data_IF_151106756767
#
_entry.id   IF_151106756767
#
_cell.length_a   1.000
_cell.length_b   1.000
_cell.length_c   1.000
_cell.angle_alpha   90.00
_cell.angle_beta   90.00
_cell.angle_gamma   90.00
#
_symmetry.space_group_name_H-M   'P 1'
#
loop_
_entity.id
_entity.type
_entity.pdbx_description
1 polymer ?
#
# COMPACT_ATOMS: atom_id res chain seq x y z
N UNK A 1 -3.49 -19.87 21.67
CA UNK A 1 -1.81 -19.96 20.82
C UNK A 1 -1.30 -19.28 21.96
N UNK A 2 -0.33 -19.03 22.25
CA UNK A 2 0.90 -18.16 22.94
C UNK A 2 2.04 -17.83 21.68
N UNK A 3 2.08 -18.63 20.69
CA UNK A 3 2.89 -18.44 19.73
C UNK A 3 2.11 -19.38 18.38
N UNK A 4 2.29 -18.60 16.94
CA UNK A 4 2.06 -19.39 15.99
C UNK A 4 2.53 -18.68 15.02
N UNK A 5 2.93 -19.39 13.81
CA UNK A 5 3.05 -18.90 12.41
C UNK A 5 2.22 -19.19 11.11
N UNK A 6 1.94 -18.37 10.19
CA UNK A 6 1.17 -18.42 9.14
C UNK A 6 1.96 -18.33 8.18
N UNK A 7 2.30 -19.51 7.04
CA UNK A 7 2.67 -18.74 5.59
C UNK A 7 1.96 -18.24 4.56
N UNK A 8 1.53 -17.41 3.89
CA UNK A 8 0.30 -17.02 2.65
C UNK A 8 1.58 -17.53 1.25
N UNK A 9 1.26 -18.13 0.49
CA UNK A 9 1.71 -18.40 -0.99
C UNK A 9 1.03 -17.73 -1.79
N UNK A 10 1.96 -17.12 -3.07
CA UNK A 10 1.13 -16.23 -3.85
C UNK A 10 1.03 -17.14 -4.69
N UNK A 11 -0.04 -16.29 -5.38
CA UNK A 11 -0.49 -17.20 -6.99
C UNK A 11 0.40 -18.22 -7.65
N UNK A 12 -0.11 -19.29 -7.75
CA UNK A 12 0.76 -20.03 -8.72
C UNK A 12 2.58 -20.20 -8.41
N UNK A 13 2.49 -20.02 -6.84
CA UNK A 13 3.65 -20.64 -6.30
C UNK A 13 4.02 -21.83 -5.86
N UNK A 14 4.85 -22.95 -6.01
CA UNK A 14 5.35 -24.03 -6.23
C UNK A 14 4.77 -24.39 -4.45
N UNK A 15 4.07 -25.65 -4.15
CA UNK A 15 3.24 -25.83 -3.30
C UNK A 15 4.49 -26.28 -2.16
N UNK A 16 5.76 -26.95 -3.18
CA UNK A 16 6.97 -28.00 -2.64
C UNK A 16 7.52 -27.61 -1.56
N UNK A 17 7.96 -26.23 -2.62
CA UNK A 17 8.92 -25.22 -1.82
C UNK A 17 8.76 -24.36 -0.94
N UNK A 18 7.02 -24.25 -0.48
CA UNK A 18 6.57 -23.79 0.33
C UNK A 18 6.57 -24.52 1.43
N UNK A 19 6.36 -25.99 1.32
CA UNK A 19 6.38 -26.91 2.59
C UNK A 19 7.84 -26.47 3.01
N UNK A 20 8.72 -26.84 2.04
CA UNK A 20 10.06 -27.11 2.49
C UNK A 20 10.73 -25.69 3.77
N UNK A 21 9.87 -24.54 3.27
CA UNK A 21 10.39 -22.75 3.28
C UNK A 21 9.52 -23.75 5.06
N UNK A 22 8.70 -23.85 5.01
CA UNK A 22 7.49 -23.86 6.45
C UNK A 22 8.28 -24.82 7.35
N UNK A 23 8.79 -26.07 6.78
CA UNK A 23 9.90 -27.32 7.49
C UNK A 23 11.35 -26.63 8.00
N UNK A 24 11.91 -25.32 7.52
CA UNK A 24 12.55 -25.36 7.38
C UNK A 24 12.65 -23.85 8.82
N UNK A 25 12.06 -23.34 8.42
CA UNK A 25 11.29 -22.17 9.64
C UNK A 25 11.20 -22.80 10.81
N UNK A 26 10.12 -23.81 10.48
CA UNK A 26 9.62 -24.37 11.95
C UNK A 26 10.88 -25.19 12.89
N UNK A 27 12.19 -26.14 12.03
CA UNK A 27 13.28 -26.51 12.35
C UNK A 27 14.09 -24.68 13.09
N UNK A 28 14.17 -24.02 13.01
CA UNK A 28 14.58 -23.03 13.10
C UNK A 28 14.38 -22.20 14.28
N UNK A 29 13.14 -21.79 14.36
CA UNK A 29 12.42 -21.37 15.26
C UNK A 29 11.83 -21.98 16.45
N UNK A 30 11.45 -23.16 16.38
CA UNK A 30 10.79 -23.96 17.35
C UNK A 30 9.70 -23.88 17.42
N UNK A 31 9.02 -23.18 16.40
CA UNK A 31 7.29 -23.15 16.37
C UNK A 31 6.77 -23.87 15.11
N UNK A 32 5.56 -24.64 15.25
CA UNK A 32 4.56 -25.05 14.49
C UNK A 32 4.80 -23.96 13.15
N UNK A 33 4.66 -24.43 12.17
CA UNK A 33 4.32 -23.25 10.78
C UNK A 33 3.61 -24.05 10.45
N UNK A 34 2.39 -23.31 9.81
CA UNK A 34 1.45 -23.95 8.70
C UNK A 34 1.67 -23.19 7.45
N UNK A 35 1.09 -23.56 6.46
CA UNK A 35 0.59 -23.46 5.06
C UNK A 35 -0.44 -22.71 5.40
N UNK A 36 -1.04 -21.32 5.64
CA UNK A 36 -2.59 -20.69 5.82
C UNK A 36 -3.01 -21.01 4.18
N UNK A 37 -2.82 -20.55 3.40
CA UNK A 37 -3.73 -20.48 1.98
C UNK A 37 -2.39 -19.67 0.67
N UNK A 38 -3.19 -19.13 -0.15
CA UNK A 38 -3.15 -18.36 -1.11
C UNK A 38 -3.30 -16.73 -0.60
N UNK A 39 -2.16 -16.01 -0.60
CA UNK A 39 -1.99 -14.64 -0.52
C UNK A 39 -3.46 -14.07 -0.68
N UNK A 40 -3.94 -14.10 -2.18
CA UNK A 40 -4.67 -13.06 -2.36
C UNK A 40 -6.54 -14.06 -1.36
N UNK A 41 -6.48 -14.90 -0.92
CA UNK A 41 -7.45 -15.82 -0.10
C UNK A 41 -7.71 -15.25 0.85
N UNK A 42 -6.62 -14.79 1.70
CA UNK A 42 -6.25 -14.68 2.71
C UNK A 42 -6.29 -12.92 3.09
N UNK A 43 -6.28 -12.46 1.80
CA UNK A 43 -6.27 -10.61 1.67
C UNK A 43 -8.15 -10.72 1.95
N UNK A 44 -8.42 -11.45 1.20
CA UNK A 44 -10.35 -11.12 0.89
C UNK A 44 -10.97 -11.77 2.49
N UNK A 45 -10.34 -12.39 3.07
CA UNK A 45 -10.71 -13.03 4.18
C UNK A 45 -10.63 -11.96 5.88
N UNK A 46 -9.53 -11.77 5.24
CA UNK A 46 -9.41 -10.45 6.05
C UNK A 46 -9.95 -9.36 5.73
N UNK A 47 -10.10 -8.66 4.48
CA UNK A 47 -10.78 -7.35 4.21
C UNK A 47 -12.18 -7.42 4.25
N UNK A 48 -13.08 -8.78 4.55
CA UNK A 48 -14.50 -9.11 4.80
C UNK A 48 -14.70 -8.86 6.72
N UNK A 49 -13.40 -8.64 7.25
CA UNK A 49 -13.82 -8.18 8.76
C UNK A 49 -13.75 -6.53 8.73
N UNK A 50 -13.86 -5.74 7.93
CA UNK A 50 -13.97 -4.41 7.61
C UNK A 50 -15.58 -4.21 7.53
N UNK A 51 -15.92 -3.31 8.27
CA UNK A 51 -17.27 -3.09 8.63
C UNK A 51 -17.72 -2.58 7.38
N UNK A 52 -19.26 -3.39 7.54
CA UNK A 52 -19.87 -2.38 5.83
C UNK A 52 -19.34 -3.42 4.39
N UNK A 53 -18.28 -4.25 4.55
CA UNK A 53 -17.96 -4.70 3.34
C UNK A 53 -18.54 -5.90 3.08
N UNK A 54 -18.96 -6.86 2.10
CA UNK A 54 -19.78 -7.28 2.05
C UNK A 54 -19.31 -7.97 0.77
N UNK A 55 -19.42 -9.75 -0.06
CA UNK A 55 -19.39 -9.98 -1.20
C UNK A 55 -20.83 -9.35 -2.11
N UNK A 56 -20.63 -9.67 -3.37
CA UNK A 56 -18.95 -9.66 -4.40
C UNK A 56 -17.67 -8.35 -3.99
N UNK A 57 -17.10 -8.98 -3.49
CA UNK A 57 -15.74 -8.02 -3.37
C UNK A 57 -14.18 -7.92 -4.14
N UNK A 58 -13.74 -7.02 -5.15
CA UNK A 58 -12.47 -7.20 -5.16
C UNK A 58 -11.96 -6.13 -3.85
N UNK A 59 -10.09 -6.86 -3.71
CA UNK A 59 -9.40 -6.43 -3.03
C UNK A 59 -8.07 -5.81 -4.12
N UNK A 60 -7.55 -4.22 -3.89
CA UNK A 60 -6.47 -4.25 -4.20
C UNK A 60 -5.46 -4.40 -3.13
N UNK A 61 -4.52 -5.05 -3.29
CA UNK A 61 -3.21 -4.84 -2.72
C UNK A 61 -2.42 -4.21 -3.16
N UNK A 62 -1.63 -3.19 -2.29
CA UNK A 62 -1.10 -2.35 -2.77
C UNK A 62 0.09 -2.54 -1.63
N UNK A 63 1.78 -3.57 -2.04
CA UNK A 63 2.64 -3.89 -1.73
C UNK A 63 3.73 -2.55 -1.84
N UNK A 64 4.55 -3.45 -1.34
CA UNK A 64 6.30 -2.55 -1.91
C UNK A 64 6.65 -3.51 -2.89
N UNK A 65 6.86 -4.35 -3.57
CA UNK A 65 7.11 -4.66 -4.94
C UNK A 65 6.09 -5.21 -5.31
N UNK A 66 4.96 -5.29 -4.96
CA UNK A 66 3.62 -6.12 -6.05
C UNK A 66 2.48 -4.97 -5.80
N UNK A 67 1.98 -5.18 -6.90
CA UNK A 67 0.09 -4.93 -6.60
C UNK A 67 -0.77 -6.31 -7.36
N UNK A 68 -1.55 -6.51 -6.47
CA UNK A 68 -2.44 -7.62 -6.37
C UNK A 68 -3.64 -7.72 -6.41
N UNK A 69 -4.16 -7.79 -7.45
CA UNK A 69 -5.84 -7.64 -7.24
C UNK A 69 -6.51 -9.25 -6.87
N UNK A 70 -7.51 -9.24 -5.71
CA UNK A 70 -8.29 -10.58 -5.92
C UNK A 70 -9.63 -10.11 -5.85
N UNK A 71 -10.76 -10.71 -6.81
CA UNK A 71 -12.26 -10.43 -7.02
C UNK A 71 -12.78 -11.87 -6.11
N UNK A 72 -13.77 -11.81 -5.11
CA UNK A 72 -14.57 -12.95 -4.95
C UNK A 72 -16.09 -12.68 -5.18
N UNK A 73 -16.72 -13.54 -5.86
CA UNK A 73 -18.17 -13.22 -6.57
C UNK A 73 -18.97 -13.04 -5.28
N UNK A 74 -20.21 -13.47 -5.63
CA UNK A 74 -21.00 -14.25 -4.58
C UNK A 74 -21.14 -15.54 -4.30
N UNK A 75 -20.96 -16.36 -5.33
CA UNK A 75 -20.75 -17.84 -5.15
C UNK A 75 -19.65 -18.25 -4.69
N UNK A 76 -18.92 -17.17 -4.04
CA UNK A 76 -17.49 -17.55 -3.44
C UNK A 76 -16.39 -17.96 -4.44
N UNK A 77 -16.51 -17.83 -5.46
CA UNK A 77 -15.28 -17.91 -6.51
C UNK A 77 -14.50 -16.71 -6.32
N UNK A 78 -12.98 -16.69 -5.65
CA UNK A 78 -11.99 -15.97 -5.73
C UNK A 78 -10.99 -16.18 -7.40
N UNK A 79 -11.15 -15.02 -8.34
CA UNK A 79 -9.84 -14.81 -9.14
C UNK A 79 -9.20 -13.78 -8.74
N UNK A 80 -8.11 -13.95 -9.03
CA UNK A 80 -6.52 -13.15 -8.44
C UNK A 80 -5.55 -12.84 -9.50
N UNK A 81 -4.93 -11.90 -9.34
CA UNK A 81 -3.35 -11.43 -10.35
C UNK A 81 -2.60 -11.10 -9.22
N UNK A 82 -1.40 -11.57 -9.79
CA UNK A 82 -0.04 -10.87 -9.05
C UNK A 82 0.44 -9.51 -9.95
N UNK A 83 0.56 -8.99 -9.92
CA UNK A 83 2.10 -8.02 -10.87
C UNK A 83 2.85 -7.38 -10.16
N UNK A 84 3.85 -7.39 -11.07
CA UNK A 84 5.12 -6.80 -10.43
C UNK A 84 5.05 -5.29 -10.44
N UNK A 85 5.98 -4.43 -9.31
CA UNK A 85 6.03 -3.08 -9.47
C UNK A 85 4.69 -2.65 -8.55
N UNK A 86 5.06 -1.84 -7.36
CA UNK A 86 4.80 -1.02 -6.39
C UNK A 86 5.56 0.09 -5.83
N UNK A 87 5.25 -0.15 -4.24
CA UNK A 87 5.96 1.31 -3.82
C UNK A 87 7.46 1.12 -4.27
N UNK A 88 8.07 0.02 -4.10
CA UNK A 88 9.69 0.60 -4.41
C UNK A 88 9.95 1.04 -5.40
N UNK A 89 8.89 0.73 -7.00
CA UNK A 89 9.13 1.01 -7.88
C UNK A 89 9.04 2.66 -7.58
N UNK A 90 8.18 2.94 -7.18
CA UNK A 90 8.19 4.56 -7.67
C UNK A 90 9.33 5.42 -6.79
N UNK A 91 9.89 4.85 -5.27
CA UNK A 91 11.18 5.30 -4.85
C UNK A 91 12.57 5.38 -5.79
N UNK A 92 12.12 4.38 -6.31
CA UNK A 92 13.77 4.56 -7.69
C UNK A 92 13.18 5.43 -8.80
N UNK A 93 11.68 5.82 -9.20
CA UNK A 93 11.51 6.77 -10.07
C UNK A 93 11.75 8.14 -9.60
N UNK A 94 11.32 8.00 -8.25
CA UNK A 94 11.31 9.93 -7.84
C UNK A 94 13.30 9.86 -7.59
N UNK A 95 14.12 8.68 -7.17
CA UNK A 95 15.68 8.98 -7.16
C UNK A 95 16.01 9.37 -8.52
N UNK A 96 15.65 8.76 -9.50
CA UNK A 96 16.17 8.67 -10.90
C UNK A 96 15.81 9.96 -11.18
N UNK A 97 14.28 10.58 -11.50
CA UNK A 97 13.84 12.13 -11.77
C UNK A 97 14.04 13.18 -11.46
N UNK A 98 14.62 12.89 -9.92
CA UNK A 98 15.65 14.05 -9.00
C UNK A 98 16.79 13.78 -9.14
N UNK A 99 17.27 12.63 -9.84
CA UNK A 99 18.56 12.63 -9.92
C UNK A 99 19.30 12.93 -8.55
N UNK A 100 18.93 12.27 -7.93
CA UNK A 100 19.47 11.56 -5.99
C UNK A 100 20.65 10.47 -6.10
N UNK A 101 21.71 10.74 -5.37
CA UNK A 101 22.72 10.30 -5.11
C UNK A 101 22.28 8.94 -4.97
N UNK A 102 23.20 7.93 -5.59
CA UNK A 102 22.79 6.45 -5.29
C UNK A 102 22.86 5.69 -3.98
N UNK A 103 24.27 6.12 -2.94
CA UNK A 103 24.64 5.26 -2.42
C UNK A 103 24.15 6.37 -1.08
N UNK A 104 23.29 6.94 -0.85
CA UNK A 104 22.56 7.28 0.87
C UNK A 104 21.41 7.41 0.58
N UNK A 105 20.67 7.65 -0.32
CA UNK A 105 19.69 8.51 -0.94
C UNK A 105 18.12 7.33 -1.45
N UNK A 106 18.18 5.91 -1.16
CA UNK A 106 16.78 5.46 -1.40
C UNK A 106 16.03 5.75 0.06
N UNK A 107 16.90 6.18 1.21
CA UNK A 107 15.96 6.96 1.96
C UNK A 107 15.38 8.08 1.83
N UNK A 108 16.20 8.91 1.15
CA UNK A 108 15.72 10.16 0.99
C UNK A 108 14.23 9.92 -0.15
N UNK A 109 14.16 9.54 -1.38
CA UNK A 109 13.39 8.86 -2.33
C UNK A 109 12.24 8.68 -1.96
N UNK A 110 12.65 7.78 -0.71
CA UNK A 110 11.02 7.06 0.18
C UNK A 110 10.45 7.62 0.80
N UNK A 111 11.20 8.85 1.82
CA UNK A 111 10.58 9.51 2.40
C UNK A 111 10.12 11.01 1.97
N UNK A 112 10.25 11.19 0.66
CA UNK A 112 9.68 12.47 -0.34
C UNK A 112 8.48 11.38 -0.79
N UNK A 113 8.43 10.22 -1.28
CA UNK A 113 6.97 9.16 -1.41
C UNK A 113 6.08 9.30 -0.29
N UNK A 114 6.49 9.08 1.36
CA UNK A 114 5.91 9.00 1.78
C UNK A 114 5.31 10.64 2.55
N UNK A 115 5.86 11.27 2.46
CA UNK A 115 5.91 12.68 3.31
C UNK A 115 5.59 14.21 1.85
N UNK A 116 4.17 14.75 2.94
CA UNK A 116 3.96 15.84 2.14
C UNK A 116 4.84 16.96 2.15
N UNK A 117 5.41 17.97 1.25
CA UNK A 117 6.39 18.95 1.06
C UNK A 117 5.88 20.29 1.73
N UNK A 118 6.70 21.24 2.46
CA UNK A 118 6.30 22.33 1.93
C UNK A 118 7.85 23.67 2.14
N UNK A 119 7.44 24.34 1.84
CA UNK A 119 8.74 25.74 1.55
C UNK A 119 8.64 26.36 2.95
N UNK A 120 9.71 26.58 3.62
CA UNK A 120 9.90 27.18 4.53
C UNK A 120 10.22 29.07 4.75
N UNK A 121 9.29 29.77 4.52
CA UNK A 121 9.01 31.13 3.56
C UNK A 121 9.43 32.19 4.62
N UNK A 122 9.07 31.61 5.86
CA UNK A 122 10.23 32.74 7.06
C UNK A 122 9.95 31.77 8.48
N UNK A 123 10.34 32.27 9.58
CA UNK A 123 10.92 31.86 10.99
C UNK A 123 9.16 31.38 11.58
N UNK A 124 8.43 31.66 10.88
CA UNK A 124 7.42 31.80 11.57
C UNK A 124 6.42 31.01 10.61
N UNK A 125 6.44 31.09 9.41
CA UNK A 125 5.19 30.26 8.46
C UNK A 125 5.89 29.50 7.44
N UNK A 126 5.30 28.60 6.56
CA UNK A 126 5.48 27.56 5.71
C UNK A 126 4.19 27.81 4.68
N UNK A 127 4.48 27.20 3.52
CA UNK A 127 3.79 27.38 2.44
C UNK A 127 3.91 25.92 2.23
N UNK A 128 2.77 25.22 2.44
CA UNK A 128 2.42 23.55 1.85
C UNK A 128 2.45 23.26 0.44
N UNK A 129 2.71 21.98 0.03
CA UNK A 129 2.21 21.58 -1.38
C UNK A 129 1.21 22.15 -2.18
N UNK A 130 0.12 22.13 -1.14
CA UNK A 130 -1.39 22.77 -1.31
C UNK A 130 -1.36 23.89 -1.79
N UNK A 131 -0.34 24.68 -1.61
CA UNK A 131 -0.43 26.47 -1.18
C UNK A 131 -0.96 26.87 0.00
N UNK A 132 -1.48 26.07 1.23
CA UNK A 132 -2.19 26.67 2.13
C UNK A 132 -0.70 27.04 3.11
N UNK A 133 -0.91 27.60 3.98
CA UNK A 133 0.56 28.39 5.04
C UNK A 133 -0.29 28.13 6.12
N UNK A 134 1.20 27.52 6.80
CA UNK A 134 1.03 27.11 8.09
C UNK A 134 1.59 28.18 8.90
N UNK A 135 1.07 28.65 10.16
CA UNK A 135 1.62 29.45 11.30
C UNK A 135 2.77 28.74 12.10
N UNK A 136 3.43 29.06 12.69
CA UNK A 136 3.65 28.69 14.04
C UNK A 136 3.60 29.82 14.99
N UNK A 137 3.94 29.42 16.57
CA UNK A 137 3.90 30.30 17.72
C UNK A 137 5.16 30.47 17.85
N UNK A 138 5.87 29.41 17.76
CA UNK A 138 7.28 29.38 18.51
C UNK A 138 8.14 29.55 16.50
N UNK A 139 9.14 30.15 16.93
CA UNK A 139 10.09 30.55 15.29
C UNK A 139 10.89 29.37 15.01
N UNK A 140 10.76 28.58 13.77
CA UNK A 140 11.75 27.94 13.51
C UNK A 140 12.84 27.88 13.43
N UNK A 141 13.66 26.80 13.13
CA UNK A 141 15.53 26.91 13.25
C UNK A 141 15.68 27.38 11.88
N UNK A 142 16.37 28.58 12.19
CA UNK A 142 17.00 29.45 11.09
C UNK A 142 17.61 28.58 10.09
N UNK A 143 18.07 27.36 10.21
CA UNK A 143 18.62 26.81 8.80
C UNK A 143 17.49 26.26 8.23
N UNK A 144 16.65 26.38 8.54
CA UNK A 144 14.87 25.72 7.88
C UNK A 144 14.71 27.09 6.69
N UNK A 145 15.42 27.94 6.82
CA UNK A 145 14.75 29.21 6.45
C UNK A 145 15.43 29.08 4.33
N UNK A 146 14.43 29.08 3.84
CA UNK A 146 14.26 29.57 2.11
C UNK A 146 14.00 27.99 2.07
N UNK A 147 14.27 26.65 2.35
CA UNK A 147 14.28 25.42 1.99
C UNK A 147 13.37 25.04 2.12
N UNK A 148 12.86 23.49 0.97
CA UNK A 148 11.88 22.78 1.05
C UNK A 148 12.26 21.88 2.23
N UNK A 149 11.01 21.40 3.03
CA UNK A 149 11.45 20.39 3.69
C UNK A 149 9.83 19.15 3.75
N UNK A 150 10.48 18.47 4.13
CA UNK A 150 9.08 17.20 4.94
C UNK A 150 8.25 17.56 5.82
N UNK A 151 6.94 17.12 5.61
CA UNK A 151 6.61 17.26 6.89
C UNK A 151 6.15 15.86 7.29
N UNK A 152 7.01 15.65 8.57
CA UNK A 152 6.85 14.61 9.08
C UNK A 152 6.24 14.61 10.54
N UNK A 153 6.27 13.40 11.25
CA UNK A 153 5.48 13.23 12.53
C UNK A 153 6.15 13.91 13.76
N UNK A 154 8.04 13.92 13.56
CA UNK A 154 8.89 14.60 14.11
C UNK A 154 9.00 16.03 13.91
N UNK A 155 8.41 16.78 12.95
CA UNK A 155 8.72 18.11 12.46
C UNK A 155 9.17 18.29 11.20
N UNK A 156 9.91 19.24 10.55
CA UNK A 156 9.94 19.52 9.54
C UNK A 156 11.24 19.33 9.15
N UNK A 157 11.87 17.99 8.19
CA UNK A 157 13.02 17.50 8.18
C UNK A 157 13.43 18.26 6.38
N UNK A 158 14.40 19.36 6.78
CA UNK A 158 15.11 19.88 5.32
C UNK A 158 15.11 18.90 4.01
N UNK A 159 15.02 18.96 2.99
CA UNK A 159 15.73 18.31 1.79
C UNK A 159 16.87 19.34 1.49
N UNK A 160 17.98 18.40 1.23
CA UNK A 160 19.30 19.06 0.54
C UNK A 160 19.06 18.98 -0.94
N UNK A 161 18.35 19.88 -1.48
CA UNK A 161 18.11 19.76 -2.99
C UNK A 161 18.06 21.27 -3.70
N UNK A 162 18.78 21.06 -5.40
CA UNK A 162 18.16 22.32 -5.59
C UNK A 162 17.06 22.43 -6.52
N UNK A 163 15.86 21.30 -6.72
CA UNK A 163 14.56 21.09 -7.23
C UNK A 163 13.59 22.48 -6.28
N UNK A 164 12.78 22.89 -7.38
CA UNK A 164 11.76 23.51 -6.46
C UNK A 164 10.63 22.42 -5.27
N UNK A 165 9.90 22.74 -4.56
CA UNK A 165 8.77 22.39 -4.37
C UNK A 165 7.80 21.86 -5.12
N UNK A 166 7.37 22.19 -6.02
CA UNK A 166 6.55 21.95 -7.53
C UNK A 166 7.34 20.88 -8.03
N UNK A 167 8.47 20.95 -8.40
CA UNK A 167 9.15 19.79 -9.39
C UNK A 167 9.13 18.73 -8.80
N UNK A 168 9.40 18.75 -6.91
CA UNK A 168 9.49 17.84 -5.73
C UNK A 168 7.82 16.98 -6.07
N UNK A 169 7.24 17.73 -6.09
CA UNK A 169 6.12 17.07 -6.28
C UNK A 169 5.33 16.56 -7.29
N UNK A 170 5.95 17.02 -8.17
CA UNK A 170 5.17 16.68 -9.48
C UNK A 170 5.99 15.59 -10.03
N UNK A 171 6.89 14.94 -9.55
CA UNK A 171 7.77 13.78 -10.08
C UNK A 171 7.45 12.79 -9.22
N UNK A 172 7.00 13.47 -7.94
CA UNK A 172 6.64 12.29 -7.01
C UNK A 172 4.65 11.50 -7.00
N UNK A 173 4.31 12.79 -7.65
CA UNK A 173 2.99 12.22 -8.13
C UNK A 173 3.07 11.48 -9.71
N UNK A 174 3.65 11.90 -10.79
CA UNK A 174 3.80 11.16 -11.38
C UNK A 174 4.34 9.70 -11.41
N UNK A 175 5.33 9.41 -10.04
CA UNK A 175 5.98 8.06 -10.42
C UNK A 175 5.20 7.47 -9.86
N UNK A 176 3.74 7.64 -8.60
CA UNK A 176 2.69 7.35 -8.60
C UNK A 176 2.19 6.45 -9.46
N UNK A 177 1.68 7.96 -10.32
CA UNK A 177 0.25 7.55 -10.82
C UNK A 177 0.77 6.65 -11.78
N UNK A 178 2.36 6.03 -12.61
CA UNK A 178 2.88 5.34 -13.43
C UNK A 178 2.65 3.99 -13.36
N UNK A 179 2.95 3.88 -11.69
CA UNK A 179 3.01 2.60 -11.04
C UNK A 179 1.27 1.69 -10.36
N UNK A 180 0.96 2.99 -9.49
CA UNK A 180 -0.20 2.18 -8.61
C UNK A 180 -1.44 2.59 -9.23
N UNK A 181 -1.79 3.75 -10.53
CA UNK A 181 -2.66 3.57 -11.12
C UNK A 181 -2.34 2.87 -12.25
N UNK A 182 -1.37 2.87 -13.01
CA UNK A 182 -1.81 1.74 -14.00
C UNK A 182 -1.45 0.13 -13.58
N UNK A 183 -0.95 -0.10 -12.78
CA UNK A 183 -1.07 -1.13 -12.41
C UNK A 183 -2.20 -1.98 -11.71
N UNK A 184 -3.09 -1.39 -10.89
CA UNK A 184 -4.37 -1.27 -10.35
C UNK A 184 -5.48 -1.09 -11.33
N UNK A 185 -5.29 -0.36 -12.72
CA UNK A 185 -6.51 -0.52 -13.48
C UNK A 185 -5.86 -1.79 -14.26
N UNK A 186 -5.09 -1.95 -14.51
CA UNK A 186 -4.18 -3.66 -14.86
C UNK A 186 -4.56 -4.77 -14.17
N UNK A 187 -4.54 -4.10 -12.90
CA UNK A 187 -4.70 -5.70 -12.11
C UNK A 187 -6.67 -6.05 -11.83
N UNK A 188 -7.04 -4.76 -11.57
CA UNK A 188 -8.76 -4.55 -11.75
C UNK A 188 -9.77 -5.48 -12.98
N UNK A 189 -9.05 -5.30 -14.30
CA UNK A 189 -9.43 -5.01 -15.46
C UNK A 189 -9.07 -6.86 -15.69
N UNK A 190 -7.90 -7.41 -14.85
CA UNK A 190 -7.68 -8.76 -15.20
C UNK A 190 -8.98 -9.81 -14.31
N UNK A 191 -9.09 -9.29 -13.30
CA UNK A 191 -10.15 -9.88 -12.16
C UNK A 191 -11.48 -9.43 -12.70
N UNK A 192 -11.27 -8.78 -13.07
CA UNK A 192 -13.02 -7.89 -13.50
C UNK A 192 -13.86 -9.20 -14.19
N UNK A 193 -15.14 -9.58 -13.97
CA UNK A 193 -16.48 -10.10 -14.90
C UNK A 193 -16.49 -9.68 -16.46
N UNK A 194 -15.77 -10.53 -17.60
CA UNK A 194 -15.52 -10.00 -18.83
C UNK A 194 -14.90 -9.09 -19.31
N UNK A 195 -13.68 -9.20 -17.89
CA UNK A 195 -12.50 -8.14 -18.62
C UNK A 195 -12.66 -6.64 -17.96
N UNK A 196 -13.99 -6.07 -17.96
CA UNK A 196 -14.63 -5.00 -17.44
C UNK A 196 -15.06 -4.07 -15.67
N UNK A 197 -13.81 -3.29 -15.73
CA UNK A 197 -13.95 -2.89 -14.30
C UNK A 197 -15.30 -2.25 -14.24
N UNK A 198 -16.04 -1.93 -15.24
CA UNK A 198 -17.73 -1.53 -14.75
C UNK A 198 -18.53 -2.95 -13.87
N UNK A 199 -17.89 -3.80 -14.21
CA UNK A 199 -18.80 -4.94 -13.41
C UNK A 199 -18.51 -5.53 -12.09
N UNK A 200 -17.41 -4.29 -11.54
CA UNK A 200 -17.08 -3.86 -10.40
C UNK A 200 -17.56 -2.87 -8.88
N UNK A 201 -18.47 -3.01 -8.94
CA UNK A 201 -19.38 -2.29 -7.68
C UNK A 201 -18.44 -1.48 -6.58
N UNK A 202 -17.73 -2.32 -5.87
CA UNK A 202 -16.30 -1.70 -4.50
C UNK A 202 -15.38 -2.81 -5.10
N UNK A 203 -14.53 -1.57 -4.34
CA UNK A 203 -13.42 -2.46 -4.16
C UNK A 203 -12.56 -1.46 -2.89
N UNK A 204 -11.91 -2.78 -2.13
CA UNK A 204 -11.47 -2.35 -0.81
C UNK A 204 -9.48 -2.51 -1.29
N UNK A 205 -8.94 -1.15 -0.70
CA UNK A 205 -7.78 -0.94 -0.70
C UNK A 205 -6.78 -1.96 0.53
N UNK A 206 -5.76 -2.40 0.51
CA UNK A 206 -5.26 -3.08 1.11
C UNK A 206 -3.47 -2.79 1.25
N UNK A 207 -3.10 -3.22 2.14
CA UNK A 207 -1.42 -3.16 2.44
C UNK A 207 -0.87 -1.85 2.56
N UNK A 208 0.45 -1.60 2.54
CA UNK A 208 1.12 -0.96 3.46
C UNK A 208 1.21 0.59 2.50
N UNK A 209 0.91 0.41 0.97
CA UNK A 209 0.69 1.31 -0.20
C UNK A 209 -0.32 1.99 0.29
N UNK A 210 -1.50 1.60 0.57
CA UNK A 210 -2.64 1.74 0.93
C UNK A 210 -3.12 2.73 1.71
N UNK A 211 -1.96 3.10 2.45
CA UNK A 211 -1.77 4.34 3.64
C UNK A 211 -1.52 5.63 3.06
N UNK A 212 -1.11 5.30 2.00
CA UNK A 212 0.02 6.75 1.15
C UNK A 212 -1.26 7.98 1.00
N UNK A 213 -0.75 8.79 1.26
CA UNK A 213 -2.05 10.27 0.94
C UNK A 213 -2.64 10.31 -0.07
N UNK A 214 -1.43 10.04 -1.05
CA UNK A 214 -2.27 10.35 -2.54
C UNK A 214 -2.41 9.27 -3.28
N UNK A 215 -2.32 8.20 -2.87
CA UNK A 215 -2.73 6.89 -3.72
C UNK A 215 -4.44 6.98 -3.71
N UNK A 216 -4.73 6.96 -2.59
CA UNK A 216 -6.22 6.19 -2.31
C UNK A 216 -6.83 7.35 -3.57
N UNK A 217 -6.65 8.39 -2.89
CA UNK A 217 -7.37 9.51 -3.95
C UNK A 217 -7.42 9.44 -5.04
N UNK A 218 -5.59 9.23 -5.70
CA UNK A 218 -5.50 9.14 -7.27
C UNK A 218 -6.36 8.05 -8.13
N UNK A 219 -6.66 7.42 -7.20
CA UNK A 219 -7.54 5.56 -7.34
C UNK A 219 -8.70 5.63 -7.44
N UNK A 220 -9.25 6.54 -6.15
CA UNK A 220 -10.98 7.13 -6.12
C UNK A 220 -11.26 7.72 -7.34
N UNK A 221 -10.52 8.82 -7.64
CA UNK A 221 -10.76 9.73 -8.29
C UNK A 221 -10.76 8.91 -10.19
N UNK A 222 -10.04 8.02 -10.46
CA UNK A 222 -10.05 7.26 -11.72
C UNK A 222 -11.07 6.13 -11.51
N UNK A 223 -10.83 5.44 -10.66
CA UNK A 223 -12.19 4.21 -10.41
C UNK A 223 -13.59 5.35 -10.82
N UNK A 224 -13.56 6.26 -10.22
CA UNK A 224 -15.09 6.62 -10.25
C UNK A 224 -15.61 7.08 -11.79
N UNK A 225 -14.78 6.94 -12.46
CA UNK A 225 -14.83 7.19 -14.23
C UNK A 225 -15.61 5.91 -14.10
N UNK A 226 -15.34 4.86 -13.94
CA UNK A 226 -15.90 3.56 -14.62
C UNK A 226 -17.68 3.27 -13.14
N UNK A 227 -17.64 3.78 -12.33
CA UNK A 227 -18.68 4.07 -11.50
C UNK A 227 -18.44 2.92 -10.78
N UNK A 228 -17.46 3.16 -10.35
CA UNK A 228 -16.79 1.75 -9.15
C UNK A 228 -16.36 2.70 -7.96
N UNK A 229 -16.84 2.17 -6.75
CA UNK A 229 -16.51 2.53 -5.43
C UNK A 229 -15.35 2.09 -4.95
N UNK A 230 -14.27 2.70 -4.40
CA UNK A 230 -13.43 2.40 -3.72
C UNK A 230 -13.04 2.86 -2.18
N UNK A 231 -12.82 1.96 -1.40
CA UNK A 231 -12.59 2.82 0.05
C UNK A 231 -11.19 1.94 0.40
N UNK A 232 -10.40 2.33 1.55
CA UNK A 232 -9.35 1.73 2.40
C UNK A 232 -9.90 0.88 3.04
N UNK A 233 -9.13 -0.33 3.31
CA UNK A 233 -9.91 -1.09 3.97
C UNK A 233 -9.67 -0.91 5.71
N UNK A 234 -10.33 -0.97 6.84
CA UNK A 234 -10.13 -1.17 8.11
C UNK A 234 -10.44 -2.33 9.00
N UNK A 235 -9.33 -3.20 8.92
CA UNK A 235 -9.20 -4.75 8.95
C UNK A 235 -9.94 -4.65 10.68
N UNK A 236 -10.97 -5.36 10.89
CA UNK A 236 -11.92 -5.54 12.63
C UNK A 236 -12.02 -4.52 12.93
N UNK A 237 -12.18 -3.40 12.14
CA UNK A 237 -12.31 -2.04 12.67
C UNK A 237 -11.75 -1.28 13.10
N UNK A 238 -10.25 -1.56 13.31
CA UNK A 238 -9.31 -0.82 13.76
C UNK A 238 -7.59 -1.21 13.23
N UNK A 239 -7.22 -2.31 12.86
CA UNK A 239 -6.46 -2.84 12.84
C UNK A 239 -5.57 -1.98 10.65
N UNK A 240 -6.69 -1.52 10.54
CA UNK A 240 -5.96 -0.64 9.16
C UNK A 240 -6.14 -1.60 8.19
N UNK A 241 -5.04 -1.49 6.89
CA UNK A 241 -5.40 -1.85 5.56
C UNK A 241 -4.03 -3.02 5.65
N UNK A 242 -3.32 -2.50 5.99
CA UNK A 242 -1.71 -3.45 6.34
C UNK A 242 -2.00 -5.27 7.01
N UNK A 243 -3.25 -5.22 7.68
CA UNK A 243 -3.24 -6.81 8.11
C UNK A 243 -3.95 -7.51 7.78
N UNK A 244 -4.42 -7.25 6.25
CA UNK A 244 -5.49 -8.08 5.82
C UNK A 244 -5.26 -9.22 5.58
N UNK A 245 -4.27 -9.66 4.84
CA UNK A 245 -3.66 -11.31 4.99
C UNK A 245 -3.14 -11.96 6.06
N UNK A 246 -2.64 -11.13 7.16
CA UNK A 246 -2.31 -11.77 8.36
C UNK A 246 -3.69 -11.64 9.39
N UNK A 247 -4.78 -11.30 9.43
CA UNK A 247 -5.69 -11.88 9.89
C UNK A 247 -6.81 -12.92 8.98
N UNK A 248 -6.84 -12.95 8.02
CA UNK A 248 -7.36 -14.07 6.71
C UNK A 248 -6.43 -15.13 7.11
N UNK A 249 -5.29 -14.98 7.27
CA UNK A 249 -4.31 -16.72 7.51
C UNK A 249 -5.06 -17.29 9.35
N UNK A 250 -5.54 -16.04 10.21
CA UNK A 250 -5.74 -16.05 11.55
C UNK A 250 -7.38 -17.04 11.35
N UNK A 251 -8.01 -16.32 10.66
CA UNK A 251 -9.28 -16.68 10.55
C UNK A 251 -9.24 -17.83 9.72
N UNK A 252 -8.65 -18.20 8.57
CA UNK A 252 -8.68 -19.12 7.91
C UNK A 252 -8.05 -21.15 8.73
N UNK A 253 -7.21 -20.66 9.73
CA UNK A 253 -6.85 -21.31 10.75
C UNK A 253 -8.15 -21.92 11.50
N UNK A 254 -8.76 -21.02 11.97
CA UNK A 254 -9.69 -20.89 12.88
C UNK A 254 -10.91 -21.97 12.21
N UNK A 255 -11.38 -21.94 10.87
CA UNK A 255 -11.99 -22.26 10.05
C UNK A 255 -11.80 -23.47 9.78
N UNK A 256 -10.15 -24.13 9.82
CA UNK A 256 -9.72 -25.15 9.28
C UNK A 256 -9.68 -26.27 11.03
N UNK A 257 -9.70 -25.78 11.65
CA UNK A 257 -9.49 -26.25 13.87
C UNK A 257 -11.07 -26.50 13.82
N UNK A 258 -11.69 -25.60 13.57
CA UNK A 258 -12.88 -25.77 13.90
C UNK A 258 -14.26 -27.06 13.17
N UNK A 259 -13.09 -27.80 12.15
CA UNK A 259 -14.17 -28.29 11.30
C UNK A 259 -13.72 -30.03 11.74
N UNK A 260 -12.55 -30.26 12.00
CA UNK A 260 -12.11 -31.00 13.00
C UNK A 260 -12.35 -31.71 14.19
#
# INVERSE_FOLDING_TARGET
>A
LENAVGLAAMVNTDHLLMERLAQALEREIGVRVELGGVEANMAILGTLTTPGVAVPLAVLDLGAGSTDAALMTSDGRVTSIHLAGAGNMVSLLIQRELNLPSDANVDLAEMIKRHPLCKVESLFHVRNEDNSVTFFKEPLDPKLFGRVALVTETGLTPIATEHTLERIREVRREAKRRVFLRNALRALQQVAPLGNIRNIDFVAIVGGSGLDFEISQMLMHKLAEFGTVIGTANIQARLGPINAVATGLVLGYLQRTAQR
#
